data_IF_264897896246
#
_entry.id   IF_264897896246
#
_cell.length_a   1.000
_cell.length_b   1.000
_cell.length_c   1.000
_cell.angle_alpha   90.00
_cell.angle_beta   90.00
_cell.angle_gamma   90.00
#
_symmetry.space_group_name_H-M   'P 1'
#
loop_
_entity.id
_entity.type
_entity.pdbx_description
1 polymer ?
#
# COMPACT_ATOMS: atom_id res chain seq x y z
N UNK A 1 -15.25 -10.43 9.01
CA UNK A 1 -14.74 -9.30 8.90
C UNK A 1 -15.90 -8.58 7.46
N UNK A 2 -16.44 -8.17 7.67
CA UNK A 2 -16.77 -7.07 6.54
C UNK A 2 -16.78 -5.85 6.15
N UNK A 3 -17.10 -5.22 4.89
CA UNK A 3 -16.13 -4.26 4.54
C UNK A 3 -16.98 -3.06 3.95
N UNK A 4 -17.15 -1.79 4.68
CA UNK A 4 -18.52 -0.55 4.18
C UNK A 4 -17.80 0.16 3.42
N UNK A 5 -17.09 -0.59 2.56
CA UNK A 5 -16.33 0.04 1.08
C UNK A 5 -16.37 -0.60 0.11
N UNK A 6 -17.09 -2.09 0.49
CA UNK A 6 -17.57 -2.91 -0.44
C UNK A 6 -18.98 -2.56 -1.70
N UNK A 7 -19.19 -2.68 -2.38
CA UNK A 7 -20.26 -2.57 -3.74
C UNK A 7 -19.92 -3.43 -4.87
N UNK A 8 -20.47 -4.30 -5.77
CA UNK A 8 -20.30 -4.88 -6.61
C UNK A 8 -21.16 -3.89 -7.91
N UNK A 9 -20.67 -3.47 -8.87
CA UNK A 9 -20.87 -3.26 -10.48
C UNK A 9 -21.88 -4.11 -10.93
N UNK A 10 -23.06 -3.49 -11.11
CA UNK A 10 -24.41 -4.20 -12.05
C UNK A 10 -23.62 -4.31 -13.55
N UNK A 11 -23.83 -5.66 -14.18
CA UNK A 11 -23.30 -5.77 -15.76
C UNK A 11 -22.82 -4.65 -16.15
N UNK A 12 -24.54 -3.93 -16.65
CA UNK A 12 -24.47 -2.55 -17.44
C UNK A 12 -23.33 -1.41 -16.96
N UNK A 13 -23.00 -1.46 -15.66
CA UNK A 13 -22.25 -0.13 -15.42
C UNK A 13 -20.84 -1.05 -15.94
N UNK A 14 -20.10 -2.65 -16.09
CA UNK A 14 -19.24 -2.93 -15.84
C UNK A 14 -18.59 -2.50 -17.89
N UNK A 15 -19.75 -3.08 -18.73
CA UNK A 15 -20.41 -3.03 -19.71
C UNK A 15 -20.06 -1.98 -20.19
N UNK A 16 -20.42 -0.32 -19.31
CA UNK A 16 -19.88 1.29 -19.39
C UNK A 16 -18.85 1.05 -19.71
N UNK A 17 -18.27 1.07 -18.12
CA UNK A 17 -16.87 1.00 -18.40
C UNK A 17 -15.65 0.97 -19.08
N UNK A 18 -16.17 -0.52 -19.26
CA UNK A 18 -14.94 -1.41 -20.54
C UNK A 18 -15.16 -0.46 -21.96
N UNK A 19 -16.26 -0.06 -22.27
CA UNK A 19 -17.05 0.52 -23.59
C UNK A 19 -16.31 1.78 -23.88
N UNK A 20 -16.29 2.41 -22.59
CA UNK A 20 -15.92 3.88 -22.82
C UNK A 20 -14.37 3.73 -22.44
N UNK A 21 -13.62 2.62 -21.87
CA UNK A 21 -12.18 2.79 -21.38
C UNK A 21 -11.63 2.35 -22.35
N UNK A 22 -12.01 1.18 -23.23
CA UNK A 22 -11.27 0.17 -23.96
C UNK A 22 -11.92 0.16 -25.72
N UNK A 23 -12.78 0.84 -25.78
CA UNK A 23 -13.44 0.80 -27.24
C UNK A 23 -13.69 -0.87 -27.25
N UNK A 24 -14.13 -1.36 -26.54
CA UNK A 24 -14.09 -2.96 -26.94
C UNK A 24 -15.46 -3.70 -25.64
N UNK A 25 -15.84 -4.95 -26.28
CA UNK A 25 -17.37 -5.07 -25.40
C UNK A 25 -16.26 -6.58 -24.57
N UNK A 26 -17.52 -6.79 -23.52
CA UNK A 26 -16.90 -7.69 -22.33
C UNK A 26 -17.43 -9.26 -23.21
N UNK A 27 -16.87 -10.11 -23.04
CA UNK A 27 -16.90 -11.85 -23.45
C UNK A 27 -17.37 -12.29 -21.95
N UNK A 28 -16.75 -11.76 -21.12
CA UNK A 28 -16.99 -12.81 -19.52
C UNK A 28 -16.51 -11.80 -18.62
N UNK A 29 -17.28 -11.74 -17.71
CA UNK A 29 -16.87 -11.23 -16.15
C UNK A 29 -16.62 -12.31 -14.92
N UNK A 30 -15.81 -11.98 -14.36
CA UNK A 30 -16.58 -12.77 -12.55
C UNK A 30 -15.68 -11.78 -11.82
N UNK A 31 -15.99 -11.69 -11.01
CA UNK A 31 -15.39 -11.00 -9.54
C UNK A 31 -14.27 -11.43 -8.92
N UNK A 32 -13.46 -10.90 -8.38
CA UNK A 32 -12.17 -11.64 -7.56
C UNK A 32 -12.01 -11.18 -6.73
N UNK A 33 -12.05 -12.36 -5.52
CA UNK A 33 -12.55 -12.02 -4.24
C UNK A 33 -10.89 -11.98 -3.86
N UNK A 34 -11.25 -11.69 -2.57
CA UNK A 34 -9.99 -10.79 -1.20
C UNK A 34 -9.56 -9.78 -1.26
N UNK A 35 -10.01 -8.28 -2.23
CA UNK A 35 -9.89 -6.75 -2.00
C UNK A 35 -11.08 -6.40 -1.01
N UNK A 36 -10.50 -5.60 -0.11
CA UNK A 36 -10.85 -5.44 1.08
C UNK A 36 -11.74 -3.65 0.34
N UNK A 37 -10.64 -3.45 -0.13
CA UNK A 37 -11.42 -1.93 -0.85
C UNK A 37 -11.57 -1.63 -1.88
N UNK A 38 -11.19 -1.55 -2.85
CA UNK A 38 -11.17 -1.94 -3.94
C UNK A 38 -12.69 -3.11 -4.80
N UNK A 39 -13.44 -2.95 -5.37
CA UNK A 39 -14.19 -4.01 -6.02
C UNK A 39 -13.42 -4.46 -7.65
N UNK A 40 -12.43 -5.97 -7.19
CA UNK A 40 -12.24 -6.10 -8.36
C UNK A 40 -12.92 -7.35 -9.36
N UNK A 41 -12.77 -7.05 -11.00
CA UNK A 41 -12.84 -8.26 -11.75
C UNK A 41 -11.90 -8.12 -12.46
N UNK A 42 -11.96 -9.61 -12.98
CA UNK A 42 -11.56 -10.12 -13.80
C UNK A 42 -12.22 -9.93 -15.10
N UNK A 43 -11.94 -9.64 -16.24
CA UNK A 43 -12.79 -9.39 -17.37
C UNK A 43 -11.86 -10.02 -18.76
N UNK A 44 -12.89 -10.73 -19.33
CA UNK A 44 -12.56 -11.71 -21.02
C UNK A 44 -13.00 -10.25 -22.09
N UNK A 45 -12.43 -9.64 -22.94
CA UNK A 45 -12.95 -9.03 -23.51
C UNK A 45 -12.66 -8.88 -24.89
N UNK A 46 -13.11 -8.39 -26.44
CA UNK A 46 -12.97 -8.98 -27.56
C UNK A 46 -11.80 -9.14 -27.70
N UNK A 47 -10.87 -7.62 -27.61
CA UNK A 47 -9.86 -7.30 -28.56
C UNK A 47 -8.35 -7.11 -27.52
N UNK A 48 -8.76 -6.79 -26.11
CA UNK A 48 -7.48 -7.15 -25.21
C UNK A 48 -7.15 -8.15 -24.42
N UNK A 49 -8.20 -9.24 -24.56
CA UNK A 49 -8.09 -10.38 -23.86
C UNK A 49 -8.65 -10.00 -22.35
N UNK A 50 -7.35 -10.69 -21.55
CA UNK A 50 -7.86 -10.42 -20.08
C UNK A 50 -7.75 -9.45 -19.54
N UNK A 51 -8.27 -8.83 -19.08
CA UNK A 51 -8.04 -7.67 -18.08
C UNK A 51 -8.74 -7.78 -16.83
N UNK A 52 -7.74 -6.64 -15.71
CA UNK A 52 -8.20 -7.02 -14.39
C UNK A 52 -9.11 -5.53 -14.41
N UNK A 53 -10.30 -5.15 -14.24
CA UNK A 53 -10.72 -3.98 -13.54
C UNK A 53 -11.05 -3.83 -12.03
N UNK A 54 -10.20 -2.38 -11.77
CA UNK A 54 -10.19 -2.12 -10.40
C UNK A 54 -11.50 -1.08 -10.03
N UNK A 55 -12.34 -0.96 -9.02
CA UNK A 55 -13.04 -0.13 -8.77
C UNK A 55 -13.11 0.25 -7.27
N UNK A 56 -13.16 1.68 -7.10
CA UNK A 56 -12.76 2.41 -6.14
C UNK A 56 -13.87 2.17 -4.86
N UNK A 57 -13.94 2.64 -3.71
CA UNK A 57 -14.60 2.22 -2.75
C UNK A 57 -15.83 2.56 -2.53
N UNK A 58 -16.81 2.82 -2.24
CA UNK A 58 -17.92 3.81 -1.48
C UNK A 58 -18.19 4.36 0.04
N UNK A 59 -18.74 5.05 0.25
CA UNK A 59 -18.85 5.50 1.26
C UNK A 59 -17.43 6.08 1.57
N UNK A 60 -17.29 7.18 0.37
CA UNK A 60 -15.77 7.24 0.76
C UNK A 60 -15.22 8.74 1.79
N UNK A 61 -16.67 9.08 3.03
CA UNK A 61 -16.36 9.45 3.56
C UNK A 61 -16.12 8.65 5.30
N UNK A 62 -15.57 7.74 4.97
CA UNK A 62 -15.04 6.99 6.55
C UNK A 62 -13.53 6.56 5.77
N UNK A 63 -13.16 7.11 4.94
CA UNK A 63 -11.42 7.06 4.38
C UNK A 63 -11.03 7.46 5.39
N UNK A 64 -9.61 7.16 5.21
CA UNK A 64 -8.45 8.30 5.75
C UNK A 64 -8.29 8.98 5.04
N UNK A 65 -7.94 10.46 5.06
CA UNK A 65 -7.43 11.37 4.27
C UNK A 65 -6.89 11.05 2.44
N UNK A 66 -5.47 10.20 3.22
CA UNK A 66 -4.92 9.72 2.24
C UNK A 66 -5.89 9.01 0.87
N UNK A 67 -6.53 7.88 1.34
CA UNK A 67 -6.89 6.99 0.42
C UNK A 67 -7.91 7.64 -0.37
N UNK A 68 -8.40 8.82 -0.29
CA UNK A 68 -9.18 9.56 -1.29
C UNK A 68 -8.76 9.37 -2.79
N UNK A 69 -7.48 9.66 -3.07
CA UNK A 69 -6.88 9.23 -4.61
C UNK A 69 -6.21 8.00 -4.81
N UNK A 70 -6.11 7.35 -4.29
CA UNK A 70 -5.45 6.14 -4.43
C UNK A 70 -5.20 5.66 -5.68
N UNK A 71 -5.91 5.35 -6.38
CA UNK A 71 -5.97 5.25 -7.91
C UNK A 71 -5.23 5.96 -8.69
N UNK A 72 -5.38 7.06 -9.01
CA UNK A 72 -4.38 8.71 -9.36
C UNK A 72 -3.07 8.07 -9.09
N UNK A 73 -2.33 7.80 -7.46
CA UNK A 73 -1.41 7.88 -7.38
C UNK A 73 -0.33 6.89 -7.55
N UNK A 74 -1.53 5.23 -7.61
CA UNK A 74 -1.23 3.65 -7.91
C UNK A 74 -0.80 3.85 -9.87
N UNK A 75 -1.37 4.86 -10.65
CA UNK A 75 -1.15 4.89 -11.73
C UNK A 75 0.49 5.39 -12.54
N UNK A 76 0.59 6.58 -11.52
CA UNK A 76 2.03 7.34 -11.47
C UNK A 76 3.03 5.94 -10.98
N UNK A 77 2.78 5.13 -10.07
CA UNK A 77 3.76 4.57 -9.61
C UNK A 77 3.97 3.41 -10.08
N UNK A 78 3.27 2.69 -11.38
CA UNK A 78 3.15 1.90 -12.55
C UNK A 78 4.34 2.23 -13.44
N UNK A 79 3.92 3.60 -13.93
CA UNK A 79 4.63 4.29 -14.85
C UNK A 79 6.30 4.27 -13.94
N UNK A 80 6.61 4.70 -13.27
CA UNK A 80 7.83 4.69 -12.28
C UNK A 80 8.58 3.03 -12.62
N UNK A 81 7.65 1.99 -11.87
CA UNK A 81 8.35 0.68 -11.99
C UNK A 81 8.48 -0.07 -13.27
N UNK A 82 7.47 0.19 -14.12
CA UNK A 82 7.63 0.28 -15.69
C UNK A 82 9.21 0.98 -16.07
N UNK A 83 9.82 1.98 -16.11
CA UNK A 83 10.81 3.14 -16.26
C UNK A 83 12.04 1.80 -15.65
N UNK A 84 12.41 1.28 -14.34
CA UNK A 84 13.07 0.96 -13.88
C UNK A 84 13.07 -0.68 -13.71
N UNK A 85 11.96 -1.21 -14.20
CA UNK A 85 12.37 -2.75 -14.86
C UNK A 85 11.87 -3.63 -13.53
N UNK A 86 11.09 -2.76 -12.78
CA UNK A 86 10.13 -3.86 -11.25
C UNK A 86 8.78 -4.43 -12.39
N UNK A 87 8.50 -5.46 -12.52
CA UNK A 87 7.80 -5.97 -12.38
C UNK A 87 6.34 -5.74 -12.32
N UNK A 88 5.40 -5.59 -12.67
CA UNK A 88 4.38 -4.55 -12.11
C UNK A 88 2.94 -5.06 -13.19
N UNK A 89 1.40 -4.26 -13.00
CA UNK A 89 0.88 -4.63 -14.12
C UNK A 89 1.12 -3.59 -14.98
N UNK A 90 0.82 -3.62 -16.11
CA UNK A 90 0.33 -2.61 -17.24
C UNK A 90 -1.09 -1.96 -16.54
N UNK A 91 -1.46 -0.41 -16.48
CA UNK A 91 -2.31 0.31 -16.80
C UNK A 91 -3.02 0.93 -18.02
N UNK A 92 -4.04 0.28 -18.54
CA UNK A 92 -4.75 0.55 -19.99
C UNK A 92 -5.13 1.48 -19.81
N UNK A 93 -6.15 1.92 -18.98
CA UNK A 93 -7.01 2.70 -18.48
C UNK A 93 -7.36 3.48 -17.83
N UNK A 94 -7.67 4.75 -17.23
CA UNK A 94 -7.66 5.07 -15.51
C UNK A 94 -9.04 6.09 -15.94
N UNK A 95 -9.51 6.12 -14.68
CA UNK A 95 -10.70 7.50 -14.72
C UNK A 95 -11.08 7.59 -13.45
N UNK A 96 -10.64 8.91 -13.23
CA UNK A 96 -10.80 9.35 -11.95
C UNK A 96 -11.73 10.80 -11.60
N UNK A 97 -12.48 10.89 -13.19
CA UNK A 97 -13.66 11.79 -13.09
C UNK A 97 -15.07 11.67 -12.92
N UNK A 98 -15.75 10.73 -12.48
CA UNK A 98 -16.32 10.06 -12.32
C UNK A 98 -17.22 10.21 -13.20
N UNK A 99 -17.16 10.64 -14.53
CA UNK A 99 -18.40 10.88 -15.40
C UNK A 99 -18.61 9.65 -15.73
N UNK A 100 -18.15 8.18 -16.31
CA UNK A 100 -18.67 7.18 -17.14
C UNK A 100 -19.60 6.39 -15.77
N UNK A 101 -18.98 6.25 -14.75
CA UNK A 101 -20.09 5.55 -13.10
C UNK A 101 -19.27 6.85 -12.01
N UNK A 102 -19.88 6.79 -10.71
CA UNK A 102 -20.02 7.22 -9.63
C UNK A 102 -18.42 7.57 -9.09
N UNK A 103 -18.03 6.44 -9.28
CA UNK A 103 -17.00 5.85 -8.59
C UNK A 103 -15.18 5.90 -9.71
N UNK A 104 -13.98 6.07 -8.71
CA UNK A 104 -13.11 5.90 -9.57
C UNK A 104 -12.42 4.47 -10.12
N UNK A 105 -11.80 4.38 -11.06
CA UNK A 105 -11.61 3.18 -11.57
C UNK A 105 -10.60 3.09 -12.56
N UNK A 106 -9.52 1.90 -12.37
CA UNK A 106 -8.65 1.41 -13.19
C UNK A 106 -8.62 0.19 -13.53
N UNK A 107 -8.03 -0.62 -15.37
CA UNK A 107 -8.14 -1.10 -15.80
C UNK A 107 -6.09 -1.47 -16.19
N UNK A 108 -6.45 -2.58 -15.80
CA UNK A 108 -4.94 -3.40 -15.95
C UNK A 108 -4.47 -4.37 -16.65
N UNK A 109 -3.29 -4.84 -17.37
CA UNK A 109 -3.43 -6.30 -18.07
C UNK A 109 -3.43 -7.07 -17.14
N UNK A 110 -4.22 -8.37 -17.17
CA UNK A 110 -4.38 -9.51 -16.30
C UNK A 110 -2.91 -9.98 -16.48
N UNK A 111 -2.17 -10.62 -15.07
CA UNK A 111 -0.63 -10.54 -15.35
C UNK A 111 -1.30 -12.39 -14.84
N UNK A 112 -1.36 -13.58 -15.53
CA UNK A 112 -1.65 -15.30 -15.14
C UNK A 112 -0.64 -15.81 -13.82
N UNK A 113 -1.23 -14.85 -12.81
CA UNK A 113 -0.18 -15.18 -11.55
C UNK A 113 -0.80 -15.23 -10.72
N UNK A 114 -0.67 -15.93 -9.40
CA UNK A 114 -1.29 -15.72 -7.92
C UNK A 114 -0.80 -15.33 -6.45
N UNK A 115 -1.55 -14.94 -6.05
CA UNK A 115 -0.40 -14.35 -4.87
C UNK A 115 0.33 -15.28 -3.97
N UNK A 116 1.82 -14.64 -3.75
CA UNK A 116 2.57 -15.73 -2.82
C UNK A 116 1.48 -15.72 -1.53
N UNK A 117 1.09 -15.38 -0.81
CA UNK A 117 0.54 -15.98 0.25
C UNK A 117 -0.39 -17.12 0.28
N UNK A 118 -0.79 -17.60 -1.57
CA UNK A 118 -1.69 -18.66 -1.58
C UNK A 118 -0.94 -19.48 -2.64
N UNK A 119 0.32 -19.25 -2.50
CA UNK A 119 1.16 -19.94 -3.71
C UNK A 119 1.51 -21.14 -2.74
N UNK A 120 1.69 -22.69 -2.78
CA UNK A 120 2.40 -23.40 -1.91
C UNK A 120 3.78 -23.43 -3.07
N UNK A 121 4.74 -23.16 -2.34
CA UNK A 121 6.15 -23.11 -2.89
C UNK A 121 7.42 -23.85 -1.78
N UNK A 122 8.63 -24.52 -2.46
CA UNK A 122 9.28 -25.34 -2.26
C UNK A 122 10.49 -24.42 -1.87
N UNK A 123 11.27 -25.18 -0.47
CA UNK A 123 12.58 -23.94 0.17
C UNK A 123 13.13 -23.56 -1.24
N UNK A 124 13.59 -24.45 -2.08
CA UNK A 124 14.43 -23.92 -3.28
C UNK A 124 13.67 -22.54 -3.55
N UNK A 125 12.63 -23.01 -4.20
CA UNK A 125 11.66 -22.04 -4.99
C UNK A 125 11.78 -20.70 -4.17
N UNK A 126 10.84 -20.60 -2.83
CA UNK A 126 10.93 -19.81 -2.22
C UNK A 126 12.04 -18.81 -1.63
N UNK A 127 13.39 -19.38 -1.84
CA UNK A 127 13.98 -18.92 -1.46
C UNK A 127 15.02 -17.65 -2.90
N UNK A 128 14.90 -18.85 -3.87
CA UNK A 128 15.13 -17.95 -5.22
C UNK A 128 13.85 -16.72 -5.06
N UNK A 129 12.91 -16.91 -5.23
CA UNK A 129 11.71 -15.90 -5.63
C UNK A 129 12.19 -14.67 -4.47
N UNK A 130 12.24 -15.23 -3.20
CA UNK A 130 12.51 -13.78 -2.16
C UNK A 130 14.04 -13.01 -2.13
N UNK A 131 15.01 -14.15 -3.12
CA UNK A 131 16.27 -12.87 -3.45
C UNK A 131 15.23 -12.19 -4.67
N UNK A 132 14.79 -12.34 -5.59
CA UNK A 132 14.34 -11.68 -6.93
C UNK A 132 13.27 -10.66 -6.44
N UNK A 133 12.07 -11.11 -5.39
CA UNK A 133 11.32 -9.83 -4.57
C UNK A 133 12.76 -8.57 -4.04
N UNK A 134 13.49 -8.81 -3.14
CA UNK A 134 14.31 -8.36 -2.87
C UNK A 134 15.51 -7.81 -3.96
N UNK A 135 15.63 -7.39 -4.85
CA UNK A 135 15.99 -7.00 -6.50
C UNK A 135 14.90 -6.04 -6.55
N UNK A 136 13.73 -6.52 -6.80
CA UNK A 136 12.57 -5.39 -6.87
C UNK A 136 12.72 -4.43 -5.90
N UNK A 137 12.75 -4.29 -4.60
CA UNK A 137 12.55 -3.62 -3.54
C UNK A 137 13.37 -2.65 -3.55
N UNK A 138 15.02 -3.08 -3.71
CA UNK A 138 16.18 -2.16 -3.89
C UNK A 138 16.44 -1.15 -4.88
N UNK A 139 15.75 -1.83 -6.06
CA UNK A 139 14.73 -1.12 -7.44
C UNK A 139 14.19 -0.12 -7.23
N UNK A 140 13.02 0.08 -7.06
CA UNK A 140 12.04 0.84 -6.13
C UNK A 140 12.97 2.03 -4.75
N UNK A 141 13.12 1.40 -3.96
CA UNK A 141 14.01 2.29 -2.91
C UNK A 141 15.28 3.02 -3.42
N UNK A 142 15.62 2.67 -4.83
CA UNK A 142 16.47 3.79 -5.55
C UNK A 142 15.70 5.08 -6.18
N UNK A 143 14.84 4.89 -6.77
CA UNK A 143 13.82 6.07 -7.28
C UNK A 143 13.34 7.15 -5.65
N UNK A 144 13.94 7.97 -5.89
CA UNK A 144 14.22 9.78 -5.69
C UNK A 144 12.78 11.00 -5.83
N UNK A 145 12.30 11.49 -5.20
CA UNK A 145 11.87 12.53 -5.40
C UNK A 145 12.24 13.99 -4.80
N UNK A 146 11.58 14.85 -4.88
CA UNK A 146 12.61 16.43 -4.25
C UNK A 146 12.05 16.34 -2.83
N UNK A 147 10.45 16.07 -2.81
CA UNK A 147 9.94 15.98 -0.75
C UNK A 147 9.10 14.69 -1.05
N UNK A 148 9.49 14.92 0.29
CA UNK A 148 8.42 13.21 0.99
C UNK A 148 7.06 13.55 1.06
N UNK A 149 6.16 12.34 1.32
CA UNK A 149 4.63 12.69 1.50
C UNK A 149 3.80 11.61 0.85
N UNK A 150 2.92 11.90 0.85
CA UNK A 150 2.06 10.61 -0.30
C UNK A 150 2.25 10.54 -1.89
N UNK A 151 2.41 9.50 -2.58
CA UNK A 151 2.63 9.42 -3.97
C UNK A 151 1.59 11.07 -4.39
N UNK A 152 0.62 10.92 -4.34
CA UNK A 152 -0.42 11.72 -5.16
C UNK A 152 0.08 13.04 -4.77
N UNK A 153 0.11 13.63 -3.44
CA UNK A 153 0.49 15.09 -3.03
C UNK A 153 1.83 15.49 -3.94
N UNK A 154 2.62 14.26 -3.95
CA UNK A 154 4.02 14.99 -4.21
C UNK A 154 4.44 15.43 -5.69
N UNK A 155 3.29 14.00 -6.49
CA UNK A 155 3.17 14.12 -8.04
C UNK A 155 1.91 15.48 -8.32
N UNK A 156 1.63 16.10 -7.60
CA UNK A 156 0.56 17.13 -7.35
C UNK A 156 1.60 18.27 -7.05
N UNK A 157 2.62 18.32 -6.91
CA UNK A 157 3.91 19.63 -6.48
C UNK A 157 3.71 19.70 -4.99
N UNK A 158 3.05 19.04 -3.81
CA UNK A 158 2.89 19.41 -2.54
C UNK A 158 4.22 18.35 -2.10
N UNK A 159 3.53 18.36 -0.73
CA UNK A 159 4.85 17.13 0.36
C UNK A 159 5.82 18.46 0.91
N UNK A 160 6.51 17.64 2.16
CA UNK A 160 7.47 18.43 2.73
C UNK A 160 8.52 18.33 2.57
N UNK A 161 9.46 19.39 3.18
CA UNK A 161 10.64 19.21 3.20
C UNK A 161 11.58 18.28 4.22
N UNK A 162 10.74 18.49 5.27
CA UNK A 162 11.39 17.01 6.26
C UNK A 162 10.77 16.13 6.33
N UNK A 163 11.25 14.96 7.06
CA UNK A 163 10.83 13.52 7.31
C UNK A 163 9.19 13.68 8.19
N UNK A 164 9.70 14.33 9.63
CA UNK A 164 9.47 14.95 10.23
C UNK A 164 8.29 14.93 9.90
N UNK A 165 7.86 16.75 9.50
CA UNK A 165 6.43 16.89 8.78
C UNK A 165 5.72 17.03 7.93
N UNK A 166 6.50 15.23 7.31
CA UNK A 166 5.47 14.73 6.83
C UNK A 166 4.42 13.76 7.88
N UNK A 167 5.29 12.75 8.46
CA UNK A 167 4.52 12.43 9.47
C UNK A 167 4.00 12.74 10.87
N UNK A 168 3.77 13.76 10.74
CA UNK A 168 3.07 14.73 11.68
C UNK A 168 2.09 15.07 11.19
N UNK A 169 2.07 15.15 10.08
CA UNK A 169 0.85 15.78 9.09
C UNK A 169 0.17 14.60 9.32
N UNK A 170 0.92 13.75 8.56
CA UNK A 170 -0.06 12.57 8.61
C UNK A 170 -1.19 11.44 10.11
N UNK A 171 -0.21 12.05 10.88
CA UNK A 171 -0.52 12.08 12.05
C UNK A 171 -2.24 12.69 12.74
N UNK A 172 -1.41 14.23 12.36
CA UNK A 172 -2.96 15.55 11.94
C UNK A 172 -4.34 14.48 11.07
N UNK A 173 -3.87 14.16 10.06
CA UNK A 173 -5.05 13.84 9.39
C UNK A 173 -5.65 12.55 9.86
N UNK A 174 -5.05 12.00 10.42
CA UNK A 174 -5.43 10.60 11.25
C UNK A 174 -6.58 10.94 12.21
N UNK A 175 -6.01 11.73 12.69
CA UNK A 175 -6.22 12.14 14.44
C UNK A 175 -7.75 13.38 13.64
N UNK A 176 -8.08 13.83 12.81
CA UNK A 176 -8.93 14.58 12.33
C UNK A 176 -10.43 13.95 11.79
N UNK A 177 -9.99 12.31 11.59
CA UNK A 177 -10.96 11.00 11.47
C UNK A 177 -10.87 10.39 12.82
N UNK A 178 -10.24 9.99 13.37
CA UNK A 178 -9.81 9.20 14.61
C UNK A 178 -10.54 9.82 15.95
N UNK A 179 -10.24 11.24 16.30
CA UNK A 179 -10.84 11.27 17.19
C UNK A 179 -12.44 11.93 17.65
N UNK A 180 -13.20 12.34 15.96
CA UNK A 180 -14.35 12.15 16.27
C UNK A 180 -15.38 10.80 16.74
N UNK A 181 -14.64 9.77 16.45
CA UNK A 181 -14.91 8.69 16.18
C UNK A 181 -14.68 8.09 17.97
N UNK A 182 -14.07 8.32 18.68
CA UNK A 182 -13.41 8.72 19.87
C UNK A 182 -12.46 7.14 19.85
N UNK A 183 -11.74 7.12 18.78
CA UNK A 183 -10.81 5.63 18.19
C UNK A 183 -10.31 5.30 19.60
N UNK A 184 -9.88 6.37 20.54
CA UNK A 184 -8.84 6.31 21.56
C UNK A 184 -9.11 7.17 22.32
N UNK A 185 -8.71 7.11 23.29
CA UNK A 185 -8.79 8.12 24.91
C UNK A 185 -8.37 9.30 24.96
N UNK A 186 -9.01 10.27 25.25
CA UNK A 186 -8.55 11.96 24.39
C UNK A 186 -6.97 12.10 25.09
N UNK A 187 -6.27 11.84 26.27
CA UNK A 187 -5.11 11.95 26.68
C UNK A 187 -4.20 10.91 25.67
N UNK A 188 -4.45 10.49 24.96
CA UNK A 188 -3.20 9.60 24.07
C UNK A 188 -2.90 10.39 22.72
N UNK A 189 -4.16 10.95 22.40
CA UNK A 189 -4.09 11.83 21.54
C UNK A 189 -2.86 12.88 21.41
N UNK A 190 -2.69 13.90 22.34
CA UNK A 190 -1.69 14.67 22.58
C UNK A 190 -0.34 14.07 22.88
N UNK A 191 -0.75 13.14 23.36
CA UNK A 191 0.86 11.91 23.66
C UNK A 191 1.21 11.43 22.81
N UNK A 192 0.74 10.91 21.70
CA UNK A 192 1.34 10.23 20.58
C UNK A 192 1.85 11.39 19.78
N UNK A 193 1.15 12.53 19.40
CA UNK A 193 2.11 13.88 19.07
C UNK A 193 2.76 14.35 19.44
N UNK A 194 2.99 14.91 20.72
CA UNK A 194 4.28 14.36 21.53
C UNK A 194 5.66 13.98 21.23
N UNK A 195 5.26 12.48 21.42
CA UNK A 195 6.40 11.22 21.32
C UNK A 195 6.93 11.66 19.93
N UNK A 196 5.96 11.15 18.36
CA UNK A 196 6.72 11.80 17.33
C UNK A 196 7.25 12.98 16.97
N UNK A 197 6.90 14.25 17.71
CA UNK A 197 7.41 15.12 18.22
C UNK A 197 8.57 15.58 18.56
N UNK A 198 9.51 14.37 19.85
CA UNK A 198 10.61 14.43 20.35
C UNK A 198 11.21 13.47 19.08
N UNK A 199 10.61 12.46 18.54
CA UNK A 199 11.61 11.93 17.63
C UNK A 199 11.70 12.60 16.37
N UNK A 200 11.44 13.95 16.04
CA UNK A 200 12.25 14.71 15.11
C UNK A 200 13.56 14.94 14.98
N UNK A 201 14.56 14.91 15.52
CA UNK A 201 15.66 14.92 15.28
C UNK A 201 16.38 13.51 14.93
N UNK A 202 15.57 12.36 15.01
CA UNK A 202 15.97 10.96 14.71
C UNK A 202 15.51 10.87 13.11
N UNK A 203 14.36 11.64 12.60
CA UNK A 203 13.72 11.39 11.78
C UNK A 203 14.17 12.26 10.53
N UNK A 204 14.39 13.43 11.19
CA UNK A 204 15.47 14.10 10.19
C UNK A 204 16.73 14.17 9.73
N UNK A 205 17.10 12.77 10.50
CA UNK A 205 18.23 12.37 10.06
C UNK A 205 18.55 11.65 8.09
N UNK A 206 16.98 11.76 7.79
CA UNK A 206 16.50 11.43 6.37
C UNK A 206 16.13 12.64 5.36
N UNK A 207 16.97 12.49 4.68
CA UNK A 207 17.27 13.80 3.63
C UNK A 207 16.97 13.76 1.84
N UNK A 208 16.78 12.20 1.94
CA UNK A 208 16.03 11.90 0.21
C UNK A 208 14.93 11.32 0.42
N UNK A 209 14.06 11.46 0.11
CA UNK A 209 12.53 10.76 -0.67
C UNK A 209 13.05 9.45 -1.30
N UNK A 210 12.96 8.42 -1.02
CA UNK A 210 12.54 7.27 -1.46
C UNK A 210 11.39 6.73 -1.79
N UNK A 211 11.22 5.88 -2.69
CA UNK A 211 10.11 5.66 -3.14
C UNK A 211 9.90 4.14 -2.36
N UNK A 212 8.67 4.18 -1.30
CA UNK A 212 8.36 3.18 -0.41
C UNK A 212 6.78 2.50 -0.48
N UNK A 213 6.28 1.23 -1.10
CA UNK A 213 5.11 0.61 -1.32
C UNK A 213 4.27 0.58 -0.10
N UNK A 214 4.64 0.09 1.10
CA UNK A 214 4.20 0.50 2.51
C UNK A 214 2.91 -0.31 2.05
N UNK A 215 2.75 -1.30 1.68
CA UNK A 215 1.96 -2.27 1.63
C UNK A 215 2.51 -3.64 0.65
N UNK A 216 3.61 -3.94 1.41
CA UNK A 216 4.44 -5.05 0.35
C UNK A 216 4.12 -5.86 1.11
N UNK A 217 3.04 -6.73 1.16
CA UNK A 217 3.45 -7.96 1.74
C UNK A 217 2.81 -8.99 1.10
N UNK A 218 2.93 -10.57 1.50
CA UNK A 218 2.90 -11.85 0.28
C UNK A 218 1.24 -11.86 -0.72
N UNK A 219 0.71 -10.94 -0.39
CA UNK A 219 -0.56 -11.32 -1.07
C UNK A 219 -0.44 -9.90 -2.00
N UNK A 220 0.35 -8.82 -2.06
CA UNK A 220 0.79 -8.13 -3.16
C UNK A 220 2.05 -8.20 -3.93
N UNK A 221 2.78 -9.68 -3.85
CA UNK A 221 3.40 -10.20 -4.93
C UNK A 221 2.77 -11.59 -5.33
N UNK A 222 2.93 -11.29 -6.76
CA UNK A 222 2.26 -12.20 -7.58
C UNK A 222 3.57 -13.25 -8.05
N UNK A 223 2.92 -14.81 -7.83
CA UNK A 223 3.88 -15.70 -8.27
C UNK A 223 3.25 -16.31 -9.58
N UNK A 224 3.89 -16.72 -10.43
CA UNK A 224 3.65 -17.22 -11.87
C UNK A 224 4.20 -18.93 -11.74
N UNK A 225 3.10 -19.71 -12.42
CA UNK A 225 3.52 -21.01 -12.49
C UNK A 225 3.51 -21.40 -13.97
N UNK A 226 3.63 -20.43 -14.90
CA UNK A 226 3.44 -21.19 -16.01
C UNK A 226 4.88 -21.62 -16.86
N UNK A 227 5.70 -21.09 -16.54
CA UNK A 227 6.87 -21.79 -17.54
C UNK A 227 7.17 -23.03 -16.42
N UNK A 228 6.41 -23.81 -15.99
CA UNK A 228 6.04 -25.03 -14.86
C UNK A 228 7.64 -25.15 -13.78
N UNK A 229 7.78 -24.04 -12.98
CA UNK A 229 8.75 -23.48 -12.15
C UNK A 229 7.76 -22.27 -11.78
N UNK A 230 7.77 -22.34 -10.24
CA UNK A 230 7.11 -20.73 -9.82
C UNK A 230 8.49 -19.76 -9.85
N UNK A 231 7.75 -18.83 -10.50
CA UNK A 231 8.87 -17.85 -10.95
C UNK A 231 8.07 -16.36 -10.18
N UNK A 232 8.94 -15.09 -9.64
CA UNK A 232 8.01 -13.80 -9.36
C UNK A 232 7.59 -12.95 -10.61
N UNK A 233 6.41 -12.72 -10.50
CA UNK A 233 6.01 -12.47 -11.94
C UNK A 233 5.16 -10.48 -11.28
N UNK A 234 4.87 -10.11 -10.55
CA UNK A 234 4.98 -8.85 -10.27
C UNK A 234 4.66 -8.62 -8.70
N UNK A 235 5.20 -7.20 -8.58
CA UNK A 235 4.15 -6.48 -7.31
C UNK A 235 2.91 -5.58 -7.87
N UNK A 236 2.23 -5.96 -6.62
CA UNK A 236 0.52 -4.74 -7.11
C UNK A 236 0.50 -3.92 -5.75
N UNK A 237 -0.77 -3.40 -6.36
CA UNK A 237 -1.53 -2.05 -5.13
C UNK A 237 -0.64 -1.72 -4.35
N UNK A 238 0.11 -0.59 -5.83
CA UNK A 238 1.66 0.03 -4.86
C UNK A 238 0.80 1.30 -4.84
N UNK A 239 -0.45 1.72 -4.42
CA UNK A 239 -1.42 2.88 -4.32
C UNK A 239 -1.48 3.89 -3.28
N UNK A 240 -1.13 3.05 -1.68
CA UNK A 240 -0.53 3.51 -0.81
C UNK A 240 1.09 3.78 -0.68
N UNK A 241 1.76 4.29 -1.80
CA UNK A 241 2.86 4.77 -1.79
C UNK A 241 3.48 5.62 -1.17
N UNK A 242 4.40 6.08 -0.59
CA UNK A 242 5.07 7.15 0.18
C UNK A 242 6.36 7.50 -0.09
N UNK A 243 6.66 8.87 -0.70
CA UNK A 243 8.14 9.25 -0.71
C UNK A 243 8.66 9.32 0.98
N UNK A 244 9.74 8.49 1.19
CA UNK A 244 9.95 8.87 2.79
C UNK A 244 11.13 7.47 2.59
N UNK A 245 11.22 7.38 3.73
CA UNK A 245 12.70 6.42 4.05
C UNK A 245 12.58 4.81 4.12
N UNK A 246 13.20 3.88 3.44
CA UNK A 246 13.06 3.03 2.93
C UNK A 246 13.02 1.77 4.03
N UNK A 247 13.38 2.20 4.93
CA UNK A 247 13.44 1.22 6.26
C UNK A 247 12.10 1.39 7.16
N UNK A 248 11.34 2.48 6.38
CA UNK A 248 9.74 2.53 6.57
C UNK A 248 8.85 1.16 6.30
N UNK A 249 9.38 0.14 4.70
CA UNK A 249 9.12 -0.62 4.39
C UNK A 249 8.72 -1.83 5.29
N UNK A 250 10.27 -1.92 5.93
CA UNK A 250 9.94 -3.11 7.32
C UNK A 250 9.30 -3.36 8.20
N UNK A 251 8.44 -1.85 8.44
CA UNK A 251 7.73 -1.48 10.14
C UNK A 251 6.59 -2.91 9.83
N UNK A 252 5.74 -2.70 8.70
CA UNK A 252 4.92 -3.99 8.22
C UNK A 252 5.05 -4.79 7.87
N UNK A 253 5.81 -5.20 6.96
CA UNK A 253 6.09 -6.92 6.34
C UNK A 253 7.31 -7.46 7.20
N UNK A 254 6.55 -8.11 8.56
CA UNK A 254 7.88 -9.24 8.90
C UNK A 254 7.64 -10.31 8.17
N UNK A 255 7.38 -10.91 7.04
CA UNK A 255 7.99 -11.76 6.43
C UNK A 255 9.65 -11.45 5.46
N UNK A 256 9.83 -10.26 4.95
CA UNK A 256 11.16 -10.35 4.41
C UNK A 256 11.98 -10.49 5.47
N UNK A 257 11.79 -10.04 6.82
CA UNK A 257 12.55 -9.84 7.71
C UNK A 257 13.25 -11.04 8.62
N UNK A 258 12.73 -12.48 7.78
CA UNK A 258 12.59 -13.40 8.17
C UNK A 258 13.35 -14.15 7.16
N UNK A 259 13.20 -14.01 6.12
CA UNK A 259 13.63 -14.91 4.80
C UNK A 259 15.28 -13.75 4.37
N UNK A 260 16.59 -14.78 4.54
CA UNK A 260 17.82 -14.55 4.39
C UNK A 260 18.30 -14.02 3.26
N UNK A 261 17.57 -15.11 2.12
CA UNK A 261 17.58 -14.72 0.82
C UNK A 261 16.98 -12.49 -0.22
N UNK A 262 16.18 -12.72 0.64
CA UNK A 262 15.65 -11.49 0.29
C UNK A 262 16.83 -10.20 1.09
N UNK A 263 17.15 -10.36 1.87
CA UNK A 263 18.41 -9.38 1.89
C UNK A 263 19.60 -9.49 1.24
N UNK A 264 20.11 -11.10 0.61
CA UNK A 264 20.71 -10.86 -0.81
C UNK A 264 20.44 -10.06 -1.77
N UNK A 265 19.55 -10.25 -2.10
CA UNK A 265 18.73 -9.75 -3.61
C UNK A 265 18.83 -7.74 -2.93
N UNK A 266 18.18 -7.52 -2.23
CA UNK A 266 18.26 -6.42 -1.48
C UNK A 266 19.21 -5.80 -1.72
N UNK A 267 20.75 -5.79 -1.14
CA UNK A 267 21.60 -6.01 -1.29
C UNK A 267 22.27 -5.02 0.02
N UNK A 268 21.69 -5.16 1.13
CA UNK A 268 21.27 -4.38 2.18
C UNK A 268 20.81 -5.09 3.68
N UNK A 269 21.18 -4.39 4.62
CA UNK A 269 20.13 -5.02 6.00
C UNK A 269 19.86 -3.65 6.72
N UNK A 270 19.07 -4.01 7.99
CA UNK A 270 18.53 -2.66 8.51
C UNK A 270 19.66 -1.91 9.30
N UNK A 271 19.41 -0.81 9.69
CA UNK A 271 20.32 0.10 10.39
C UNK A 271 20.30 -0.39 11.71
N UNK A 272 21.55 -0.58 12.83
CA UNK A 272 21.36 -0.67 13.94
C UNK A 272 21.47 0.50 15.14
N UNK A 273 21.76 1.17 14.25
CA UNK A 273 21.85 3.27 15.11
C UNK A 273 20.50 3.01 16.02
N UNK A 274 20.86 3.52 16.76
CA UNK A 274 20.02 4.48 17.57
C UNK A 274 19.14 5.05 17.41
N UNK A 275 19.02 6.24 16.29
CA UNK A 275 18.32 7.02 15.71
C UNK A 275 17.31 5.67 14.43
N UNK A 276 18.00 4.79 13.69
CA UNK A 276 17.02 4.14 13.15
C UNK A 276 16.48 3.02 13.73
N UNK A 277 16.48 2.76 15.04
CA UNK A 277 15.39 2.09 15.87
C UNK A 277 14.20 2.93 16.26
N UNK A 278 14.55 4.47 16.61
CA UNK A 278 13.83 5.40 16.75
C UNK A 278 12.89 5.26 15.89
N UNK A 279 13.22 5.49 14.39
CA UNK A 279 12.27 5.75 13.37
C UNK A 279 11.35 4.83 13.08
N UNK A 280 11.99 3.23 12.90
CA UNK A 280 11.40 2.36 12.76
C UNK A 280 10.34 2.36 14.16
N UNK A 281 10.87 2.53 15.24
CA UNK A 281 9.57 2.76 16.49
C UNK A 281 8.15 3.36 16.06
N UNK A 282 9.03 5.15 15.29
CA UNK A 282 7.61 5.72 15.25
C UNK A 282 6.87 5.66 13.93
N UNK A 283 7.54 4.69 12.66
CA UNK A 283 6.83 3.79 11.63
C UNK A 283 5.61 3.33 12.39
N UNK A 284 6.15 2.14 13.28
CA UNK A 284 5.24 1.12 13.64
C UNK A 284 4.12 1.53 13.81
N UNK A 285 4.22 2.38 15.15
CA UNK A 285 3.41 3.52 16.10
C UNK A 285 2.39 4.05 14.80
N UNK A 286 2.90 5.19 13.66
CA UNK A 286 1.79 5.35 13.14
C UNK A 286 0.77 4.27 12.28
N UNK A 287 1.95 3.30 11.29
CA UNK A 287 0.81 2.92 10.71
C UNK A 287 -0.35 1.54 11.19
N UNK A 288 0.36 1.32 12.71
CA UNK A 288 -1.04 0.67 13.47
C UNK A 288 -1.76 1.57 13.67
N UNK A 289 -1.64 2.82 13.67
CA UNK A 289 -2.55 3.91 14.45
C UNK A 289 -4.15 3.95 12.97
N UNK A 290 -3.11 4.15 11.84
CA UNK A 290 -3.82 3.79 10.26
C UNK A 290 -4.62 2.78 10.63
N UNK A 291 -3.93 1.60 10.88
CA UNK A 291 -4.53 0.01 10.59
C UNK A 291 -5.75 0.05 11.59
N UNK A 292 -5.45 0.26 13.10
CA UNK A 292 -6.50 0.64 14.02
C UNK A 292 -7.74 1.29 13.38
N UNK A 293 -7.75 2.63 12.90
CA UNK A 293 -8.88 3.09 12.47
C UNK A 293 -9.08 2.76 11.01
N UNK A 294 -8.64 1.92 10.04
CA UNK A 294 -9.35 0.91 8.80
C UNK A 294 -10.39 -0.58 9.18
N UNK A 295 -9.36 -1.03 10.64
CA UNK A 295 -10.13 -2.04 10.78
C UNK A 295 -10.94 -1.92 12.19
N UNK A 296 -11.46 -0.66 12.24
CA UNK A 296 -12.31 -0.36 12.99
C UNK A 296 -13.67 0.32 11.97
N UNK A 297 -13.28 1.11 11.88
CA UNK A 297 -14.39 2.08 10.75
C UNK A 297 -14.90 1.66 9.09
N UNK A 298 -13.69 1.65 8.93
CA UNK A 298 -14.03 1.15 7.36
C UNK A 298 -14.22 -0.45 7.34
N UNK A 299 -14.35 -1.34 7.66
CA UNK A 299 -13.54 -2.58 7.89
C UNK A 299 -14.64 -2.81 9.61
N UNK A 300 -15.74 -3.76 9.30
CA UNK A 300 -16.09 -4.54 10.92
C UNK A 300 -15.10 -5.37 11.11
N UNK A 301 -14.16 -5.16 11.64
CA UNK A 301 -13.27 -6.78 12.05
C UNK A 301 -12.28 -6.14 13.75
N UNK A 302 -13.95 -6.39 14.60
CA UNK A 302 -12.63 -5.97 15.71
C UNK A 302 -12.00 -6.64 16.70
N UNK A 303 -11.78 -8.00 16.53
CA UNK A 303 -10.67 -9.12 16.69
C UNK A 303 -9.51 -8.42 16.30
N UNK A 304 -9.45 -8.35 15.35
CA UNK A 304 -8.46 -7.50 14.57
C UNK A 304 -8.02 -6.53 14.88
N UNK A 305 -8.99 -5.57 14.73
CA UNK A 305 -8.50 -4.19 15.80
C UNK A 305 -8.05 -4.32 16.76
N UNK A 306 -8.40 -4.88 17.56
CA UNK A 306 -8.10 -5.12 19.10
C UNK A 306 -6.58 -5.11 19.38
N UNK A 307 -6.15 -6.21 18.29
CA UNK A 307 -4.69 -6.34 18.45
C UNK A 307 -3.78 -5.57 17.73
N UNK A 308 -4.39 -4.57 16.53
CA UNK A 308 -3.91 -3.87 16.16
C UNK A 308 -3.67 -2.77 17.32
N UNK A 309 -4.54 -2.19 17.98
CA UNK A 309 -3.98 -1.35 19.05
C UNK A 309 -3.59 -1.57 20.01
N UNK A 310 -3.53 -3.18 20.74
CA UNK A 310 -2.44 -3.64 21.37
C UNK A 310 -1.21 -3.28 21.06
N UNK A 311 -0.92 -3.73 20.12
CA UNK A 311 0.80 -3.56 19.06
C UNK A 311 0.95 -1.95 19.21
N UNK A 312 0.10 -1.13 19.12
CA UNK A 312 0.26 0.42 18.53
C UNK A 312 0.39 0.84 20.18
N UNK A 313 -0.58 0.40 21.29
CA UNK A 313 -0.01 1.20 22.50
C UNK A 313 1.01 0.65 22.71
N UNK A 314 1.51 -0.51 22.91
CA UNK A 314 3.09 -1.01 23.16
C UNK A 314 3.96 -0.74 22.12
N UNK A 315 3.97 -0.21 21.25
CA UNK A 315 4.71 0.82 19.97
C UNK A 315 4.95 2.00 21.01
N UNK A 316 4.05 2.90 21.32
CA UNK A 316 4.20 4.03 21.78
C UNK A 316 4.69 3.72 23.22
N UNK A 317 4.25 3.07 24.23
CA UNK A 317 4.94 2.85 25.39
C UNK A 317 7.12 2.26 25.10
N UNK A 318 7.38 1.81 24.27
CA UNK A 318 8.73 1.26 23.91
C UNK A 318 9.29 2.53 23.41
N UNK A 319 8.43 3.63 22.44
CA UNK A 319 9.34 5.40 21.57
C UNK A 319 9.25 5.87 23.14
N UNK A 320 8.61 5.94 24.29
CA UNK A 320 8.59 6.48 25.28
C UNK A 320 10.12 6.24 25.98
N UNK A 321 10.60 5.44 26.03
CA UNK A 321 11.88 5.11 27.03
C UNK A 321 12.95 4.71 25.44
N UNK A 322 13.07 5.65 24.55
CA UNK A 322 13.66 5.75 23.64
C UNK A 322 13.88 7.18 22.99
N UNK A 323 12.88 8.16 23.75
CA UNK A 323 13.02 9.43 22.96
C UNK A 323 13.30 10.28 24.35
#
# INVERSE_FOLDING_TARGET
MESHLYQELTQSEQEKVIAAALSTTILRSRLLTGGLFNTTYLVETADFGKVVLRVGPINTHLLLPFERNLMEAECHIYDLFKKEGIPASEVLAQDCSKTVISRDYMIVRYIPAGAMSETVLEEEDRARICRDIGVAAAKMHRITAARFGRSADVKAGRGFTKWSEYLLDELKQWESVARPVQLLPEELYDRIFSLVKKAAPALDQITVPHLVHTDFWTGNVLISTRSGRPEFAAVIDADKAVWGEPELEFSNIGWALRAPTFWEGYGNTLSQETAAQIRRAVYKLIWNLLDYYIFTVELTAPEDAAQIRDVALKQMELLENMV
#
